data_IF_831353684677
#
_entry.id   IF_831353684677
#
_cell.length_a   1.000
_cell.length_b   1.000
_cell.length_c   1.000
_cell.angle_alpha   90.00
_cell.angle_beta   90.00
_cell.angle_gamma   90.00
#
_symmetry.space_group_name_H-M   'P 1'
#
loop_
_entity.id
_entity.type
_entity.pdbx_description
1 polymer ?
#
# COMPACT_ATOMS: atom_id res chain seq x y z
N UNK A 1 6.74 34.70 5.85
CA UNK A 1 6.77 33.31 6.16
C UNK A 1 5.51 32.86 6.94
N UNK A 2 4.51 32.46 6.23
CA UNK A 2 3.35 31.51 6.73
C UNK A 2 3.41 30.96 8.12
N UNK A 3 2.96 30.91 9.04
CA UNK A 3 2.84 30.15 10.00
C UNK A 3 2.29 28.76 9.94
N UNK A 4 3.10 27.43 10.01
CA UNK A 4 2.53 26.39 10.04
C UNK A 4 2.11 26.15 11.01
N UNK A 5 0.29 25.22 10.85
CA UNK A 5 -0.48 24.94 12.03
C UNK A 5 0.20 24.24 12.55
N UNK A 6 -0.08 24.31 14.06
CA UNK A 6 0.75 23.55 14.87
C UNK A 6 -0.48 22.14 15.24
N UNK A 7 -0.61 21.16 14.27
CA UNK A 7 -1.18 20.04 14.38
C UNK A 7 0.11 18.62 14.10
N UNK A 8 0.49 18.43 14.74
CA UNK A 8 1.10 17.01 15.10
C UNK A 8 2.69 17.09 15.60
N UNK A 9 3.18 17.27 16.31
CA UNK A 9 4.27 17.59 16.72
C UNK A 9 5.35 15.91 16.15
N UNK A 10 4.20 15.14 16.05
CA UNK A 10 4.57 13.99 15.47
C UNK A 10 4.55 13.11 14.11
N UNK A 11 3.66 13.86 13.06
CA UNK A 11 3.41 13.88 11.97
C UNK A 11 1.81 13.58 11.76
N UNK A 12 1.42 13.50 10.55
CA UNK A 12 0.38 12.89 10.36
C UNK A 12 -0.31 11.52 9.42
N UNK A 13 -0.33 10.64 9.58
CA UNK A 13 -0.97 9.20 8.91
C UNK A 13 -1.15 9.68 7.63
N UNK A 14 -2.56 10.36 7.27
CA UNK A 14 -3.26 11.03 6.19
C UNK A 14 -3.18 12.25 5.91
N UNK A 15 -1.68 12.70 4.91
CA UNK A 15 -1.80 14.82 4.46
C UNK A 15 -2.88 14.87 3.65
N UNK A 16 -3.87 13.96 3.42
CA UNK A 16 -5.00 15.01 2.39
C UNK A 16 -5.66 15.55 3.96
N UNK A 17 -5.76 15.13 5.13
CA UNK A 17 -6.26 16.27 5.81
C UNK A 17 -5.71 17.33 6.71
N UNK A 18 -4.14 17.45 5.89
CA UNK A 18 -3.59 19.09 5.83
C UNK A 18 -4.55 19.92 5.41
N UNK A 19 -4.68 21.25 5.73
CA UNK A 19 -5.56 22.56 5.36
C UNK A 19 -4.64 23.19 3.97
N UNK A 20 -3.30 22.38 3.82
CA UNK A 20 -2.75 23.02 2.32
C UNK A 20 -1.35 21.78 2.68
N UNK A 21 -1.58 21.44 1.31
CA UNK A 21 -0.97 20.62 0.72
C UNK A 21 0.57 21.17 -0.25
N UNK A 22 1.21 21.74 0.70
CA UNK A 22 2.23 22.22 -0.37
C UNK A 22 3.49 20.96 -0.06
N UNK A 23 4.92 21.61 -1.41
CA UNK A 23 6.30 20.56 -1.15
C UNK A 23 6.64 20.80 0.44
N UNK A 24 7.05 21.41 0.71
CA UNK A 24 7.67 21.82 2.37
C UNK A 24 6.78 21.05 3.14
N UNK A 25 5.60 20.71 3.60
CA UNK A 25 4.82 19.96 4.50
C UNK A 25 4.78 18.44 3.85
N UNK A 26 4.79 18.25 3.23
CA UNK A 26 4.61 16.71 2.52
C UNK A 26 6.44 16.50 3.21
N UNK A 27 7.04 17.16 2.35
CA UNK A 27 8.41 16.62 2.39
C UNK A 27 9.10 16.29 4.55
N UNK A 28 8.27 17.49 5.05
CA UNK A 28 8.39 17.93 6.61
C UNK A 28 7.73 16.36 6.91
N UNK A 29 6.50 16.24 6.95
CA UNK A 29 5.78 15.49 7.83
C UNK A 29 6.23 14.13 7.14
N UNK A 30 7.00 13.38 6.00
CA UNK A 30 7.65 12.35 5.54
C UNK A 30 8.90 12.25 6.40
N UNK A 31 9.60 13.31 6.68
CA UNK A 31 10.64 13.34 7.34
C UNK A 31 10.80 13.02 8.94
N UNK A 32 9.29 13.81 9.34
CA UNK A 32 9.10 13.19 11.09
C UNK A 32 8.96 11.89 11.16
N UNK A 33 7.96 11.12 10.42
CA UNK A 33 7.71 9.97 10.32
C UNK A 33 8.50 9.03 9.99
N UNK A 34 9.48 9.45 8.56
CA UNK A 34 10.78 8.72 9.13
C UNK A 34 11.80 8.23 10.07
N UNK A 35 11.67 9.15 10.92
CA UNK A 35 12.98 9.62 11.70
C UNK A 35 12.01 8.43 12.61
N UNK A 36 10.83 7.88 12.61
CA UNK A 36 10.20 7.38 13.66
C UNK A 36 9.82 5.80 13.54
N UNK A 37 10.75 5.30 12.28
CA UNK A 37 10.46 4.17 11.36
C UNK A 37 9.04 4.27 10.73
N UNK A 38 8.35 5.12 10.35
CA UNK A 38 7.06 5.27 10.08
C UNK A 38 7.36 5.26 8.35
N UNK A 39 7.42 4.28 7.83
CA UNK A 39 7.67 4.58 6.21
C UNK A 39 7.12 4.94 5.54
N UNK A 40 5.22 4.61 6.23
CA UNK A 40 4.08 4.49 4.95
C UNK A 40 3.02 5.88 5.62
N UNK A 41 3.14 6.32 4.73
CA UNK A 41 1.89 7.95 5.22
C UNK A 41 1.20 7.31 3.88
N UNK A 42 -0.26 8.34 3.80
CA UNK A 42 -1.29 8.39 2.91
C UNK A 42 -1.46 9.87 2.42
N UNK A 43 -1.52 9.88 1.67
CA UNK A 43 -1.81 11.55 0.36
C UNK A 43 -3.35 10.99 0.23
N UNK A 44 -4.61 11.01 0.67
CA UNK A 44 -6.36 10.43 0.24
C UNK A 44 -5.52 8.89 -0.37
N UNK A 45 -5.77 9.02 -1.86
CA UNK A 45 -5.73 7.41 -2.22
C UNK A 45 -4.32 7.07 -2.28
N UNK A 46 -3.63 7.32 -2.69
CA UNK A 46 -1.73 7.17 -2.79
C UNK A 46 -1.47 6.87 -1.12
N UNK A 47 -0.95 6.28 -1.22
CA UNK A 47 0.38 5.67 -0.35
C UNK A 47 1.52 6.18 -0.64
N UNK A 48 2.46 6.94 0.07
CA UNK A 48 4.15 7.51 -0.13
C UNK A 48 4.41 6.48 0.94
N UNK A 49 5.71 6.03 0.06
CA UNK A 49 6.85 4.61 1.25
C UNK A 49 7.72 5.36 0.94
N UNK A 50 8.38 6.14 2.01
CA UNK A 50 9.93 6.41 2.12
C UNK A 50 10.70 4.89 2.19
N UNK A 51 11.50 4.71 1.08
CA UNK A 51 12.65 3.71 1.23
C UNK A 51 13.38 3.50 3.05
N UNK A 52 13.82 2.25 3.86
CA UNK A 52 13.93 2.99 5.26
C UNK A 52 15.79 2.47 4.67
N UNK A 53 16.38 1.93 4.00
CA UNK A 53 17.81 1.14 4.27
C UNK A 53 17.99 0.14 4.78
N UNK A 54 16.84 -0.17 5.78
CA UNK A 54 17.21 -0.98 7.15
C UNK A 54 15.91 -1.95 7.19
N UNK A 55 16.20 -2.97 7.52
CA UNK A 55 14.99 -4.07 8.39
C UNK A 55 13.95 -3.41 9.54
N UNK A 56 12.83 -3.48 9.17
CA UNK A 56 12.40 -2.80 10.64
C UNK A 56 11.54 -4.11 10.87
N UNK A 57 11.26 -4.36 12.04
CA UNK A 57 10.94 -5.40 12.55
C UNK A 57 9.82 -5.59 13.33
N UNK A 58 8.87 -6.88 12.65
CA UNK A 58 7.82 -6.64 12.53
C UNK A 58 6.66 -6.13 11.29
N UNK A 59 7.20 -5.32 10.79
CA UNK A 59 6.40 -4.76 9.79
C UNK A 59 6.17 -5.50 8.33
N UNK A 60 6.49 -6.64 8.34
CA UNK A 60 6.01 -7.57 7.38
C UNK A 60 5.67 -9.15 7.83
N UNK A 61 5.59 -9.19 8.93
CA UNK A 61 5.33 -10.83 9.55
C UNK A 61 4.58 -11.38 9.24
N UNK A 62 4.02 -12.31 9.41
CA UNK A 62 2.48 -13.35 9.91
C UNK A 62 1.65 -12.75 10.53
N UNK A 63 1.73 -11.69 11.21
CA UNK A 63 0.85 -11.32 12.20
C UNK A 63 0.18 -10.15 11.96
N UNK A 64 1.26 -9.37 11.15
CA UNK A 64 0.55 -8.35 10.15
C UNK A 64 -0.10 -8.39 9.53
N UNK A 65 0.03 -9.50 8.53
CA UNK A 65 -0.65 -9.74 7.41
C UNK A 65 -1.96 -10.01 8.01
N UNK A 66 -2.35 -10.72 8.70
CA UNK A 66 -3.60 -11.31 9.81
C UNK A 66 -4.03 -10.14 9.36
N UNK A 67 -3.67 -9.19 10.77
CA UNK A 67 -3.93 -8.15 11.49
C UNK A 67 -4.68 -7.32 10.20
N UNK A 68 -3.72 -7.12 9.07
CA UNK A 68 -4.44 -5.91 7.89
C UNK A 68 -5.34 -6.92 7.35
N UNK A 69 -5.99 -8.20 7.06
CA UNK A 69 -6.62 -9.22 6.26
C UNK A 69 -8.07 -8.68 6.99
N UNK A 70 -8.18 -8.42 8.29
CA UNK A 70 -9.13 -8.41 9.20
C UNK A 70 -10.12 -6.86 8.95
N UNK A 71 -8.91 -5.63 9.08
CA UNK A 71 -9.10 -4.26 8.66
C UNK A 71 -9.42 -3.75 7.61
N UNK A 72 -10.28 -2.88 7.17
CA UNK A 72 -10.93 -2.09 5.91
C UNK A 72 -9.57 -0.20 5.82
N UNK A 73 -9.28 -0.67 4.73
CA UNK A 73 -8.33 0.65 4.60
C UNK A 73 -9.07 1.95 5.28
N UNK A 74 -8.14 2.59 6.09
CA UNK A 74 -8.23 3.54 7.03
C UNK A 74 -9.02 3.16 8.58
N UNK A 75 -8.90 1.99 8.80
CA UNK A 75 -8.96 1.58 10.32
C UNK A 75 -7.50 1.31 11.11
N UNK A 76 -6.80 1.32 9.95
CA UNK A 76 -5.08 0.78 11.17
C UNK A 76 -4.59 2.08 10.15
N UNK A 77 -3.37 1.88 10.54
CA UNK A 77 -2.12 2.91 10.28
C UNK A 77 -1.70 2.72 8.62
N UNK A 78 -1.17 4.03 7.85
CA UNK A 78 -0.72 2.98 6.65
C UNK A 78 0.02 2.34 6.09
N UNK A 79 -0.14 1.38 5.47
CA UNK A 79 0.93 0.14 5.42
C UNK A 79 0.21 -0.65 3.75
N UNK A 80 1.71 -1.16 2.96
CA UNK A 80 1.16 -1.90 1.88
C UNK A 80 0.36 -3.27 1.59
N UNK A 81 -0.07 -3.40 3.14
CA UNK A 81 -1.45 -4.41 3.28
C UNK A 81 -2.27 -3.87 3.12
N UNK A 82 -2.93 -2.82 3.73
CA UNK A 82 -4.14 -2.45 3.22
C UNK A 82 -5.06 -1.79 2.23
N UNK A 83 -3.31 -1.71 0.99
CA UNK A 83 -3.76 -1.48 -0.25
C UNK A 83 -4.29 -2.92 -0.99
N UNK A 84 -3.30 -3.98 -0.01
CA UNK A 84 -3.02 -5.26 -0.73
C UNK A 84 -4.93 -5.93 -0.21
N UNK A 85 -5.15 -5.51 0.74
CA UNK A 85 -6.53 -5.92 0.99
C UNK A 85 -7.40 -5.59 0.58
N UNK A 86 -7.66 -4.14 0.65
CA UNK A 86 -8.52 -3.46 -0.05
C UNK A 86 -9.22 -3.77 -2.02
N UNK A 87 -7.61 -3.78 -3.08
CA UNK A 87 -7.49 -4.70 -3.66
C UNK A 87 -8.08 -5.95 -4.02
N UNK A 88 -7.84 -6.94 -2.96
CA UNK A 88 -8.22 -8.28 -2.95
C UNK A 88 -9.69 -8.16 -2.17
N UNK A 89 -10.00 -7.62 -1.30
CA UNK A 89 -11.56 -7.31 -1.19
C UNK A 89 -12.24 -6.81 -2.83
N UNK A 90 -11.95 -5.62 -3.40
CA UNK A 90 -12.70 -4.91 -4.71
C UNK A 90 -12.87 -6.09 -5.45
N UNK A 91 -11.67 -6.90 -5.78
CA UNK A 91 -11.58 -8.22 -6.35
C UNK A 91 -12.43 -9.47 -6.35
N UNK A 92 -12.85 -9.68 -5.17
CA UNK A 92 -13.49 -11.53 -5.07
C UNK A 92 -15.21 -10.62 -4.75
N UNK A 93 -15.05 -9.54 -3.55
CA UNK A 93 -16.33 -9.32 -3.59
C UNK A 93 -17.02 -8.55 -4.38
N UNK A 94 -16.74 -7.47 -5.33
CA UNK A 94 -16.96 -6.57 -5.40
C UNK A 94 -16.91 -7.21 -7.72
N UNK A 95 -15.99 -8.32 -7.77
CA UNK A 95 -15.67 -8.42 -9.03
C UNK A 95 -15.33 -7.09 -10.15
N UNK A 96 -14.67 -6.31 -9.52
CA UNK A 96 -14.36 -5.42 -9.91
C UNK A 96 -12.98 -5.66 -10.37
N UNK A 97 -12.53 -5.48 -11.70
CA UNK A 97 -10.84 -5.43 -11.88
C UNK A 97 -10.29 -4.05 -10.96
N UNK A 98 -8.90 -4.47 -10.87
CA UNK A 98 -8.17 -3.87 -9.61
C UNK A 98 -6.91 -3.54 -10.82
N UNK A 99 -6.38 -2.06 -10.06
CA UNK A 99 -4.76 -1.25 -10.71
C UNK A 99 -4.03 -1.10 -9.88
N UNK A 100 -2.95 -1.32 -9.32
CA UNK A 100 -2.21 -0.40 -8.41
C UNK A 100 -1.08 -0.46 -8.95
N UNK A 101 -0.96 0.61 -9.00
CA UNK A 101 0.36 1.52 -9.64
C UNK A 101 1.90 1.97 -9.09
N UNK A 102 2.58 1.48 -9.14
CA UNK A 102 3.85 2.07 -8.22
C UNK A 102 4.78 2.20 -8.88
N UNK A 103 4.96 3.65 -8.04
CA UNK A 103 5.81 4.43 -9.28
C UNK A 103 7.18 4.85 -7.98
N UNK A 104 8.19 5.56 -8.59
CA UNK A 104 9.10 6.07 -7.74
C UNK A 104 10.76 5.69 -8.31
N UNK A 105 11.44 6.39 -8.18
CA UNK A 105 13.36 6.43 -8.76
C UNK A 105 13.99 4.80 -8.68
N UNK A 106 14.87 5.19 -9.15
CA UNK A 106 16.02 3.45 -8.87
C UNK A 106 16.20 3.45 -7.62
N UNK A 107 15.76 2.49 -6.94
CA UNK A 107 16.05 2.00 -5.68
C UNK A 107 15.41 2.52 -4.58
N UNK A 108 13.78 3.06 -4.90
CA UNK A 108 12.83 3.73 -3.88
C UNK A 108 12.03 2.32 -3.13
N UNK A 109 12.16 0.90 -3.58
CA UNK A 109 11.56 0.21 -2.98
C UNK A 109 10.72 -0.85 -4.08
N UNK A 110 10.45 -0.14 -5.33
CA UNK A 110 9.70 -0.36 -6.02
C UNK A 110 9.06 -1.94 -6.03
N UNK A 111 10.27 -2.87 -6.03
CA UNK A 111 10.34 -4.32 -6.51
C UNK A 111 10.00 -4.93 -5.09
N UNK A 112 10.57 -4.47 -3.84
CA UNK A 112 9.89 -4.73 -2.62
C UNK A 112 8.41 -5.11 -2.83
N UNK A 113 8.32 -3.40 -2.65
CA UNK A 113 6.53 -3.65 -2.78
C UNK A 113 5.43 -4.16 -3.39
N UNK A 114 6.31 -4.76 -4.63
CA UNK A 114 5.09 -5.82 -5.34
C UNK A 114 5.47 -6.92 -4.56
N UNK A 115 6.65 -7.57 -4.32
CA UNK A 115 6.89 -8.73 -3.54
C UNK A 115 6.15 -8.63 -2.41
N UNK A 116 5.74 -7.48 -1.49
CA UNK A 116 4.88 -7.57 -0.40
C UNK A 116 3.59 -7.54 -0.52
N UNK A 117 3.28 -6.93 -1.79
CA UNK A 117 1.50 -7.02 -2.34
C UNK A 117 1.19 -8.30 -3.07
N UNK A 118 2.19 -9.20 -3.42
CA UNK A 118 1.82 -10.46 -4.21
C UNK A 118 2.27 -11.45 -2.69
N UNK A 119 2.60 -11.58 -2.03
CA UNK A 119 2.61 -12.29 -0.97
C UNK A 119 1.64 -12.46 -0.07
N UNK A 120 1.50 -10.65 0.00
CA UNK A 120 -0.40 -10.88 0.82
C UNK A 120 -1.53 -11.64 -0.10
N UNK A 121 -1.43 -10.76 -1.12
CA UNK A 121 -2.74 -11.55 -1.86
C UNK A 121 -2.20 -13.42 -2.02
N UNK A 122 -1.56 -13.85 -2.08
CA UNK A 122 -1.09 -15.05 -2.36
C UNK A 122 -1.80 -16.00 -0.95
N UNK A 123 -1.41 -15.38 0.21
CA UNK A 123 -2.11 -15.66 1.17
C UNK A 123 -3.50 -16.30 1.93
N UNK A 124 -3.95 -14.58 1.23
CA UNK A 124 -5.42 -14.34 1.41
C UNK A 124 -6.12 -15.33 0.04
N UNK A 125 -5.68 -15.64 -0.92
CA UNK A 125 -6.16 -16.40 -2.06
C UNK A 125 -6.08 -17.62 -1.35
N UNK A 126 -4.95 -18.27 -0.60
CA UNK A 126 -5.23 -19.87 0.33
C UNK A 126 -5.99 -20.02 1.00
N UNK A 127 -6.20 -18.69 2.13
CA UNK A 127 -7.32 -18.65 3.10
C UNK A 127 -8.72 -19.12 2.93
N UNK A 128 -9.18 -18.32 1.41
CA UNK A 128 -10.47 -18.81 0.99
C UNK A 128 -10.97 -20.05 0.53
N UNK A 129 -10.97 -20.64 1.60
CA UNK A 129 -11.62 -21.75 1.82
C UNK A 129 -13.50 -21.72 1.78
N UNK A 130 -13.32 -22.22 -0.31
CA UNK A 130 -14.79 -21.95 -0.55
C UNK A 130 -15.17 -22.07 -1.81
N UNK A 131 -14.55 -22.24 -2.41
CA UNK A 131 -14.73 -22.06 -4.19
C UNK A 131 -13.92 -23.08 -4.80
N UNK A 132 -14.92 -24.03 -5.99
CA UNK A 132 -14.02 -25.12 -6.02
C UNK A 132 -12.44 -24.91 -6.94
N UNK A 133 -12.15 -26.02 -6.99
CA UNK A 133 -10.25 -26.19 -7.14
C UNK A 133 -9.86 -25.60 -8.83
N UNK A 134 -10.64 -25.52 -9.77
CA UNK A 134 -9.74 -25.57 -11.34
C UNK A 134 -9.80 -24.37 -11.80
N UNK A 135 -10.15 -23.39 -10.39
CA UNK A 135 -10.14 -21.47 -11.49
C UNK A 135 -8.98 -20.97 -10.31
N UNK A 136 -8.73 -21.24 -9.58
CA UNK A 136 -8.12 -20.94 -8.45
C UNK A 136 -6.64 -20.55 -8.39
N UNK A 137 -5.80 -21.43 -8.85
CA UNK A 137 -3.91 -21.65 -9.21
C UNK A 137 -3.91 -20.55 -10.49
N UNK A 138 -4.92 -20.70 -11.52
CA UNK A 138 -4.49 -20.59 -12.67
C UNK A 138 -4.41 -18.58 -12.87
N UNK A 139 -5.80 -18.34 -12.54
CA UNK A 139 -5.92 -16.99 -12.43
C UNK A 139 -4.62 -15.81 -11.87
N UNK A 140 -3.85 -16.15 -10.48
CA UNK A 140 -3.08 -15.67 -9.91
C UNK A 140 -1.93 -15.61 -10.40
N UNK A 141 -1.48 -17.14 -11.07
CA UNK A 141 -0.17 -17.34 -12.02
C UNK A 141 -0.55 -16.18 -13.13
N UNK A 142 -1.55 -16.20 -13.76
CA UNK A 142 -2.06 -15.75 -15.37
C UNK A 142 -1.47 -13.92 -14.80
N UNK A 143 -2.11 -13.39 -13.66
CA UNK A 143 -1.87 -11.93 -13.42
C UNK A 143 0.27 -12.00 -13.12
N UNK A 144 0.75 -13.20 -12.39
CA UNK A 144 2.05 -12.89 -12.55
C UNK A 144 2.68 -12.71 -13.81
N UNK A 145 2.39 -14.19 -14.14
CA UNK A 145 2.83 -14.48 -16.21
C UNK A 145 2.73 -13.49 -17.28
N UNK A 146 1.43 -12.67 -16.75
CA UNK A 146 1.31 -11.09 -17.28
C UNK A 146 2.19 -9.87 -17.43
N UNK A 147 2.48 -10.30 -15.60
CA UNK A 147 3.20 -9.11 -15.26
C UNK A 147 4.85 -8.79 -15.93
N UNK A 148 5.31 -9.80 -16.57
CA UNK A 148 6.59 -9.48 -17.28
C UNK A 148 6.78 -8.28 -18.03
N UNK A 149 6.08 -7.70 -18.10
CA UNK A 149 6.09 -6.19 -18.46
C UNK A 149 4.99 -4.95 -17.94
N UNK A 150 5.03 -5.28 -16.31
CA UNK A 150 3.90 -4.84 -15.43
C UNK A 150 3.66 -2.78 -15.74
N UNK A 151 4.05 -2.21 -16.44
CA UNK A 151 3.47 -0.92 -17.04
C UNK A 151 2.31 -0.62 -16.48
N UNK A 152 1.68 -0.33 -15.46
CA UNK A 152 0.51 0.14 -15.13
C UNK A 152 0.13 1.06 -15.86
N UNK A 153 -0.89 0.87 -16.55
CA UNK A 153 -2.14 1.84 -17.25
C UNK A 153 -3.46 1.12 -17.05
N UNK A 154 -4.88 1.47 -16.80
CA UNK A 154 -5.58 2.37 -17.22
C UNK A 154 -6.60 2.07 -16.58
N UNK A 155 -7.60 3.80 -16.04
CA UNK A 155 -8.90 3.70 -15.46
C UNK A 155 -9.51 2.87 -15.14
N UNK A 156 -9.80 3.48 -13.78
CA UNK A 156 -10.87 3.69 -12.78
C UNK A 156 -10.99 3.32 -11.24
N UNK A 157 -10.41 4.42 -10.57
CA UNK A 157 -10.15 3.76 -9.01
C UNK A 157 -8.14 3.34 -8.99
N UNK A 158 -7.51 4.45 -9.14
CA UNK A 158 -6.66 4.44 -9.39
C UNK A 158 -5.74 4.08 -7.99
N UNK A 159 -5.39 3.13 -6.82
CA UNK A 159 -4.27 3.17 -6.18
C UNK A 159 -2.72 3.61 -6.00
N UNK A 160 -2.25 4.63 -5.94
CA UNK A 160 -1.08 4.89 -6.24
C UNK A 160 -0.11 4.48 -4.86
N UNK A 161 1.01 3.88 -5.75
CA UNK A 161 1.80 3.72 -4.47
C UNK A 161 3.14 4.38 -4.26
N UNK A 162 4.21 5.62 -4.22
CA UNK A 162 4.88 6.19 -4.59
C UNK A 162 5.78 6.04 -3.54
#
# INVERSE_FOLDING_TARGET
MVPMHQTSVDGVEDMSTLTQLHEEAIMYNLYLRYRQDLIYTNIGSILAAVNPYKAIAKLYDEDTVELYSKHYLGELPPHIFAIANECYRCLWKRHDSQCVLISGESGAGKTESTKLLLQFLSVMSQSSVGVPAPERSNRVEQIILESRGFTARTEHKNIGIC
#
